data_IF_879383002105
#
_entry.id   IF_879383002105
#
_cell.length_a   1.000
_cell.length_b   1.000
_cell.length_c   1.000
_cell.angle_alpha   90.00
_cell.angle_beta   90.00
_cell.angle_gamma   90.00
#
_symmetry.space_group_name_H-M   'P 1'
#
loop_
_entity.id
_entity.type
_entity.pdbx_description
1 polymer ?
#
# COMPACT_ATOMS: atom_id res chain seq x y z
N UNK A 1 11.29 -7.60 -12.32
CA UNK A 1 10.64 -7.20 -11.05
C UNK A 1 9.41 -8.01 -10.92
N UNK A 2 9.74 -9.27 -10.27
CA UNK A 2 9.39 -10.38 -9.57
C UNK A 2 7.64 -10.44 -9.40
N UNK A 3 7.09 -10.99 -10.07
CA UNK A 3 5.52 -11.89 -10.37
C UNK A 3 5.00 -12.38 -9.13
N UNK A 4 6.68 -13.11 -8.39
CA UNK A 4 6.22 -14.48 -7.91
C UNK A 4 6.38 -13.36 -5.90
N UNK A 5 6.70 -12.20 -5.58
CA UNK A 5 6.41 -11.56 -4.41
C UNK A 5 4.63 -10.90 -4.48
N UNK A 6 3.78 -10.98 -5.59
CA UNK A 6 2.73 -10.54 -5.95
C UNK A 6 1.90 -11.34 -5.65
N UNK A 7 2.05 -12.52 -6.14
CA UNK A 7 1.38 -14.08 -6.32
C UNK A 7 1.13 -14.61 -4.66
N UNK A 8 1.73 -14.68 -3.99
CA UNK A 8 2.48 -14.96 -2.22
C UNK A 8 1.20 -14.28 -1.16
N UNK A 9 1.83 -13.23 -1.57
CA UNK A 9 1.15 -11.76 -0.38
C UNK A 9 0.76 -10.31 -0.85
N UNK A 10 0.46 -10.14 -2.32
CA UNK A 10 0.06 -9.19 -2.28
C UNK A 10 -1.39 -9.30 -2.61
N UNK A 11 -2.25 -8.18 -1.27
CA UNK A 11 -3.57 -7.96 -1.26
C UNK A 11 -4.17 -7.04 -2.32
N UNK A 12 -5.31 -7.46 -3.09
CA UNK A 12 -6.03 -5.65 -3.69
C UNK A 12 -6.35 -4.96 -2.61
N UNK A 13 -5.92 -3.28 -3.47
CA UNK A 13 -6.64 -2.52 -2.69
C UNK A 13 -7.80 -2.06 -3.19
N UNK A 14 -8.84 -1.14 -3.20
CA UNK A 14 -9.88 -0.47 -3.98
C UNK A 14 -9.35 0.68 -3.17
N UNK A 15 -8.77 1.47 -4.37
CA UNK A 15 -8.56 3.24 -4.19
C UNK A 15 -9.06 3.96 -4.85
N UNK A 16 -9.75 5.19 -4.25
CA UNK A 16 -10.31 5.88 -5.15
C UNK A 16 -11.99 5.00 -5.86
N UNK A 17 -12.25 3.59 -5.62
CA UNK A 17 -13.11 2.92 -6.80
C UNK A 17 -12.23 2.11 -7.57
N UNK A 18 -10.92 2.32 -7.41
CA UNK A 18 -9.94 1.76 -8.96
C UNK A 18 -9.57 0.15 -7.65
N UNK A 19 -9.45 -0.53 -8.61
CA UNK A 19 -8.55 -1.89 -7.76
C UNK A 19 -7.20 -1.77 -8.36
N UNK A 20 -6.23 -1.70 -7.11
CA UNK A 20 -4.72 -2.07 -7.78
C UNK A 20 -4.22 -3.19 -6.76
N UNK A 21 -3.13 -3.79 -7.21
CA UNK A 21 -2.05 -4.56 -6.54
C UNK A 21 -1.32 -4.30 -5.21
N UNK A 22 -1.84 -4.23 -4.00
CA UNK A 22 -0.93 -4.00 -3.02
C UNK A 22 -0.22 -4.42 -2.02
N UNK A 23 0.81 -4.20 -1.41
CA UNK A 23 1.30 -5.27 -0.30
C UNK A 23 1.47 -4.47 0.79
N UNK A 24 1.18 -4.79 2.03
CA UNK A 24 1.32 -3.97 3.59
C UNK A 24 2.90 -4.18 3.80
N UNK A 25 3.34 -2.80 3.96
CA UNK A 25 4.45 -2.59 3.96
C UNK A 25 4.97 -3.53 5.39
N UNK A 26 4.20 -3.83 6.57
CA UNK A 26 4.36 -4.66 7.50
C UNK A 26 5.10 -5.89 7.64
N UNK A 27 4.08 -6.36 6.15
CA UNK A 27 4.72 -7.83 5.55
C UNK A 27 6.40 -7.91 4.72
N UNK A 28 6.87 -6.36 4.10
CA UNK A 28 7.45 -6.27 3.78
C UNK A 28 9.16 -6.06 4.41
N UNK A 29 8.80 -5.47 6.07
CA UNK A 29 9.59 -4.92 7.10
C UNK A 29 9.44 -6.17 8.01
N UNK A 30 9.79 -7.18 7.63
CA UNK A 30 10.36 -8.49 8.37
C UNK A 30 11.94 -8.48 8.25
N UNK A 31 12.40 -7.00 7.92
CA UNK A 31 14.03 -7.09 8.18
C UNK A 31 13.90 -5.13 8.73
N UNK A 32 13.53 -4.86 9.50
CA UNK A 32 13.72 -3.68 10.14
C UNK A 32 12.70 -3.15 11.74
N UNK A 33 13.31 -2.91 12.15
CA UNK A 33 12.27 -2.13 13.78
C UNK A 33 11.10 -1.34 13.32
N UNK A 34 9.97 -1.75 14.22
CA UNK A 34 8.17 -1.08 13.76
C UNK A 34 8.93 0.08 14.34
N UNK A 35 8.93 1.07 13.99
CA UNK A 35 8.69 2.41 14.52
C UNK A 35 7.45 3.08 13.87
N UNK A 36 6.47 2.72 14.88
CA UNK A 36 5.14 3.26 14.21
C UNK A 36 4.18 2.79 14.16
N UNK A 37 2.88 2.53 14.65
CA UNK A 37 1.63 1.93 14.81
C UNK A 37 0.77 2.68 13.32
N UNK A 38 1.25 2.74 12.09
CA UNK A 38 1.01 3.33 10.61
C UNK A 38 1.30 2.77 9.84
N UNK A 39 -0.12 2.37 9.74
CA UNK A 39 -0.71 1.15 8.73
C UNK A 39 0.06 1.79 7.22
N UNK A 40 1.09 1.07 6.07
CA UNK A 40 1.10 1.61 5.30
C UNK A 40 1.13 0.33 3.95
N UNK A 41 0.84 0.88 2.51
CA UNK A 41 0.29 0.17 1.51
C UNK A 41 1.36 0.39 0.30
N UNK A 42 2.26 -0.26 -0.03
CA UNK A 42 3.02 -0.03 -1.21
C UNK A 42 2.00 -0.74 -2.61
N UNK A 43 2.03 0.20 -3.53
CA UNK A 43 1.07 0.23 -4.54
C UNK A 43 1.69 -0.47 -5.88
N UNK A 44 1.76 -1.32 -6.36
CA UNK A 44 2.77 -2.08 -7.59
C UNK A 44 2.00 -1.53 -8.91
N UNK A 45 1.68 -0.47 -8.92
CA UNK A 45 1.36 0.00 -10.37
C UNK A 45 1.40 1.58 -10.58
N UNK A 46 2.17 1.70 -12.03
CA UNK A 46 2.84 2.87 -12.42
C UNK A 46 2.09 3.87 -12.90
N UNK A 47 0.73 3.17 -12.92
CA UNK A 47 -0.43 4.55 -13.42
C UNK A 47 -1.49 5.17 -11.88
N UNK A 48 -1.25 4.63 -10.46
CA UNK A 48 -1.54 5.16 -9.76
C UNK A 48 -0.63 6.55 -9.45
N UNK A 49 -1.76 7.49 -9.32
CA UNK A 49 -0.70 8.58 -8.54
C UNK A 49 -1.31 8.53 -6.68
N UNK A 50 -0.82 8.76 -6.13
CA UNK A 50 -1.02 9.15 -4.68
C UNK A 50 -1.67 9.83 -4.13
N UNK A 51 -2.63 10.39 -3.65
CA UNK A 51 -3.01 11.86 -3.06
C UNK A 51 -3.94 11.69 -1.81
N UNK A 52 -3.57 12.57 -0.99
CA UNK A 52 -3.51 12.82 0.48
C UNK A 52 -5.22 13.01 0.50
N UNK A 53 -6.03 12.33 1.28
CA UNK A 53 -7.22 11.88 1.09
C UNK A 53 -8.14 11.01 0.57
N UNK A 54 -7.21 10.56 -0.56
CA UNK A 54 -7.62 9.17 -0.96
C UNK A 54 -8.47 8.15 -0.37
N UNK A 55 -9.48 7.60 -0.67
CA UNK A 55 -10.52 6.70 0.11
C UNK A 55 -9.80 4.98 -0.70
N UNK A 56 -9.19 4.41 0.29
CA UNK A 56 -8.91 3.25 0.35
C UNK A 56 -9.60 2.01 1.14
N UNK A 57 -10.49 1.13 0.16
CA UNK A 57 -10.59 -0.03 1.22
C UNK A 57 -10.32 -1.18 0.92
N UNK A 58 -9.19 -1.95 2.16
CA UNK A 58 -8.68 -2.64 2.08
C UNK A 58 -8.84 -3.68 3.49
N UNK A 59 -8.79 -5.40 3.34
CA UNK A 59 -9.45 -6.20 4.12
C UNK A 59 -11.10 -5.99 4.61
N UNK A 60 -11.64 -4.89 3.77
CA UNK A 60 -13.20 -4.73 3.99
C UNK A 60 -13.30 -4.19 5.40
N UNK A 61 -12.36 -3.31 5.05
CA UNK A 61 -12.34 -1.98 5.78
C UNK A 61 -12.06 -0.56 5.35
N UNK A 62 -12.68 0.31 5.32
CA UNK A 62 -12.58 1.72 4.44
C UNK A 62 -11.23 2.70 5.70
N UNK A 63 -10.58 2.95 4.89
CA UNK A 63 -9.38 3.53 5.21
C UNK A 63 -8.91 4.84 4.74
N UNK A 64 -8.47 6.11 4.93
CA UNK A 64 -7.91 7.12 4.32
C UNK A 64 -6.60 7.78 3.96
N UNK A 65 -5.91 8.21 3.14
CA UNK A 65 -4.53 8.15 2.72
C UNK A 65 -4.37 9.63 3.53
N UNK A 66 -3.51 9.34 4.54
CA UNK A 66 -3.04 10.64 5.37
C UNK A 66 -1.52 11.04 5.25
N UNK A 67 -0.84 10.02 4.44
CA UNK A 67 0.33 10.49 3.72
C UNK A 67 0.90 9.57 2.45
N UNK A 68 1.73 10.10 1.79
CA UNK A 68 2.44 8.67 0.83
C UNK A 68 3.66 9.35 0.51
N UNK A 69 5.01 8.41 -0.06
CA UNK A 69 6.30 8.56 -0.49
C UNK A 69 6.43 7.66 -1.18
N UNK A 70 7.57 7.49 -1.63
CA UNK A 70 8.12 6.95 -2.45
C UNK A 70 8.91 5.56 -1.92
N UNK A 71 8.90 4.21 -1.87
CA UNK A 71 9.57 2.85 -1.89
C UNK A 71 10.07 2.16 -2.49
N UNK A 72 11.33 1.88 -3.05
CA UNK A 72 12.00 1.71 -4.15
C UNK A 72 11.43 2.14 -5.41
N UNK A 73 11.01 3.09 -5.57
CA UNK A 73 10.27 3.78 -6.96
C UNK A 73 9.52 3.02 -7.17
N UNK A 74 7.90 2.63 -6.02
CA UNK A 74 6.84 2.46 -6.18
C UNK A 74 5.82 3.01 -5.27
N UNK A 75 4.77 3.82 -5.33
CA UNK A 75 4.38 4.52 -4.45
C UNK A 75 3.92 4.19 -2.84
N UNK A 76 4.34 4.53 -2.01
CA UNK A 76 3.79 3.75 -0.38
C UNK A 76 2.87 4.79 0.02
N UNK A 77 1.97 4.30 0.40
CA UNK A 77 0.75 5.52 1.00
C UNK A 77 0.41 5.03 2.86
N UNK A 78 0.10 6.14 3.35
CA UNK A 78 -0.23 5.55 4.94
C UNK A 78 -1.67 5.64 4.77
N UNK A 79 -2.02 4.85 5.85
CA UNK A 79 -3.54 4.63 6.18
C UNK A 79 -3.69 4.49 7.61
N UNK A 80 -5.06 5.42 7.68
CA UNK A 80 -5.85 5.50 9.35
C UNK A 80 -7.03 5.13 9.43
#
# INVERSE_FOLDING_TARGET
MDAATIKKMGKTALINGITYDVISAELLEEMGPLSGNLRSLVVFSGEYTPRRNDEVVWEGKNWTVTRHELFNGKPRIFIE
#
